data_IF_450539013869
#
_entry.id   IF_450539013869
#
_cell.length_a   1.000
_cell.length_b   1.000
_cell.length_c   1.000
_cell.angle_alpha   90.00
_cell.angle_beta   90.00
_cell.angle_gamma   90.00
#
_symmetry.space_group_name_H-M   'P 1'
#
loop_
_entity.id
_entity.type
_entity.pdbx_description
1 polymer ?
#
# COMPACT_ATOMS: atom_id res chain seq x y z
N UNK A 1 27.71 21.11 10.44
CA UNK A 1 26.72 21.13 10.84
C UNK A 1 25.20 21.83 10.43
N UNK A 2 24.58 21.85 8.74
CA UNK A 2 23.78 22.33 8.90
C UNK A 2 22.71 21.61 9.18
N UNK A 3 21.81 22.23 9.77
CA UNK A 3 20.46 21.61 10.28
C UNK A 3 19.56 21.73 9.10
N UNK A 4 19.31 20.70 8.63
CA UNK A 4 17.94 20.52 7.69
C UNK A 4 16.88 20.52 8.76
N UNK A 5 16.38 22.31 8.58
CA UNK A 5 15.26 21.88 9.35
C UNK A 5 14.27 21.78 7.52
N UNK A 6 13.69 20.25 8.15
CA UNK A 6 11.99 19.98 7.34
C UNK A 6 11.15 21.02 8.00
N UNK A 7 10.96 22.01 6.95
CA UNK A 7 9.38 22.73 7.20
C UNK A 7 8.52 22.24 6.71
N UNK A 8 7.63 21.63 7.62
CA UNK A 8 6.43 21.34 7.55
C UNK A 8 5.69 22.58 6.77
N UNK A 9 5.42 22.77 5.45
CA UNK A 9 4.68 23.66 4.71
C UNK A 9 3.06 23.26 4.69
N UNK A 10 2.11 23.99 5.74
CA UNK A 10 0.92 23.18 5.53
C UNK A 10 0.29 24.76 4.38
N UNK A 11 0.09 23.70 3.52
CA UNK A 11 -0.86 24.21 2.43
C UNK A 11 -0.80 25.74 2.07
N UNK A 12 -0.36 26.68 1.42
CA UNK A 12 -0.92 28.17 2.02
C UNK A 12 -1.41 28.60 0.34
N UNK A 13 -2.26 29.01 0.63
CA UNK A 13 -3.55 29.67 -0.51
C UNK A 13 -3.06 29.69 -2.07
N UNK A 14 -4.15 29.63 -3.17
CA UNK A 14 -4.12 29.64 -4.66
C UNK A 14 -3.80 29.78 -5.79
N UNK A 15 -4.40 28.47 -5.80
CA UNK A 15 -4.38 27.95 -7.28
C UNK A 15 -5.35 26.77 -7.46
N UNK A 16 -6.62 26.96 -8.50
CA UNK A 16 -7.38 25.78 -8.04
C UNK A 16 -7.38 24.51 -6.92
N UNK A 17 -7.67 25.20 -5.98
CA UNK A 17 -6.91 24.10 -4.97
C UNK A 17 -8.54 23.16 -4.34
N UNK A 18 -7.61 22.03 -4.53
CA UNK A 18 -8.84 21.11 -4.01
C UNK A 18 -9.11 21.22 -2.35
N UNK A 19 -10.31 21.40 -2.38
CA UNK A 19 -10.95 21.73 -1.06
C UNK A 19 -10.51 20.54 0.15
N UNK A 20 -9.45 20.02 0.30
CA UNK A 20 -9.33 18.94 1.00
C UNK A 20 -9.62 19.13 2.54
N UNK A 21 -9.74 18.18 3.48
CA UNK A 21 -9.52 18.49 4.96
C UNK A 21 -8.36 17.83 5.37
N UNK A 22 -7.52 18.30 6.53
CA UNK A 22 -6.52 18.28 6.78
C UNK A 22 -6.38 16.71 6.73
N UNK A 23 -6.49 15.10 6.83
CA UNK A 23 -6.79 14.07 7.31
C UNK A 23 -6.41 13.79 5.28
N UNK A 24 -7.35 14.52 5.10
CA UNK A 24 -7.35 13.49 3.06
C UNK A 24 -5.94 14.36 2.57
N UNK A 25 -5.66 15.53 3.09
CA UNK A 25 -4.22 15.44 2.38
C UNK A 25 -3.23 15.15 2.61
N UNK A 26 -3.47 14.69 4.08
CA UNK A 26 -2.42 13.39 4.48
C UNK A 26 -2.57 12.24 3.58
N UNK A 27 -4.14 11.60 3.73
CA UNK A 27 -3.66 10.62 2.27
C UNK A 27 -3.01 10.89 1.03
N UNK A 28 -3.79 12.16 0.59
CA UNK A 28 -3.40 12.78 -0.99
C UNK A 28 -2.17 12.63 -0.78
N UNK A 29 -1.34 13.02 -0.03
CA UNK A 29 -0.09 13.13 0.36
C UNK A 29 0.87 12.06 0.34
N UNK A 30 0.90 11.28 0.72
CA UNK A 30 1.27 9.51 1.31
C UNK A 30 0.80 8.79 -0.02
N UNK A 31 -0.44 8.68 -0.75
CA UNK A 31 -0.20 8.26 -2.24
C UNK A 31 0.09 8.79 -3.26
N UNK A 32 0.63 9.82 -2.98
CA UNK A 32 1.42 10.93 -4.23
C UNK A 32 3.04 10.35 -4.21
N UNK A 33 3.33 10.49 -2.98
CA UNK A 33 4.84 10.31 -2.78
C UNK A 33 4.99 8.99 -2.78
N UNK A 34 4.21 7.87 -2.40
CA UNK A 34 4.37 6.74 -2.83
C UNK A 34 4.01 6.05 -4.29
N UNK A 35 3.49 6.59 -5.11
CA UNK A 35 3.64 6.86 -6.47
C UNK A 35 4.63 6.87 -7.42
N UNK A 36 4.91 8.05 -6.90
CA UNK A 36 6.00 8.62 -7.44
C UNK A 36 7.31 8.18 -7.14
N UNK A 37 7.54 7.01 -5.95
CA UNK A 37 8.38 5.95 -6.06
C UNK A 37 8.72 5.00 -6.77
N UNK A 38 7.46 4.21 -7.15
CA UNK A 38 7.08 3.31 -8.14
C UNK A 38 8.10 3.86 -9.52
N UNK A 39 7.28 5.38 -10.04
CA UNK A 39 7.67 5.71 -11.16
C UNK A 39 9.63 5.94 -11.15
N UNK A 40 9.81 6.44 -10.53
CA UNK A 40 11.44 6.86 -9.90
C UNK A 40 11.75 5.20 -9.89
N UNK A 41 11.97 4.02 -9.38
CA UNK A 41 11.88 2.63 -9.98
C UNK A 41 11.78 2.13 -10.86
N UNK A 42 10.76 2.59 -11.82
CA UNK A 42 10.56 2.12 -13.11
C UNK A 42 11.64 2.86 -14.03
N UNK A 43 11.91 4.11 -13.98
CA UNK A 43 13.10 4.82 -14.62
C UNK A 43 14.18 4.14 -14.36
N UNK A 44 14.90 3.15 -13.76
CA UNK A 44 15.82 3.22 -12.85
C UNK A 44 16.54 4.33 -12.28
N UNK A 45 15.37 5.17 -11.65
CA UNK A 45 16.30 6.32 -11.31
C UNK A 45 17.47 6.30 -9.79
N UNK A 46 17.69 4.81 -10.07
CA UNK A 46 19.26 5.15 -8.71
C UNK A 46 19.86 5.11 -9.53
N UNK A 47 20.02 4.22 -10.53
CA UNK A 47 21.51 4.59 -11.46
C UNK A 47 21.42 5.52 -12.33
N UNK A 48 20.92 6.44 -12.48
CA UNK A 48 20.63 7.29 -13.22
C UNK A 48 21.97 8.63 -12.79
N UNK A 49 22.40 9.24 -13.73
CA UNK A 49 23.39 10.15 -13.50
C UNK A 49 23.19 11.55 -13.01
N UNK A 50 21.92 11.81 -12.74
CA UNK A 50 21.11 12.45 -11.69
C UNK A 50 20.97 12.11 -10.26
N UNK A 51 21.12 10.77 -10.19
CA UNK A 51 21.27 10.11 -9.02
C UNK A 51 22.34 10.69 -8.08
N UNK A 52 23.05 9.97 -9.15
CA UNK A 52 25.00 9.36 -8.79
C UNK A 52 25.52 10.71 -8.76
N UNK A 53 25.52 11.48 -9.65
CA UNK A 53 26.23 13.33 -9.32
C UNK A 53 25.06 14.44 -8.31
N UNK A 54 24.10 14.63 -8.48
CA UNK A 54 23.26 15.29 -7.45
C UNK A 54 22.92 14.90 -6.36
N UNK A 55 22.45 14.08 -5.81
CA UNK A 55 21.80 13.30 -4.68
C UNK A 55 22.63 13.13 -3.48
N UNK A 56 22.93 13.67 -2.74
CA UNK A 56 23.85 13.81 -1.09
C UNK A 56 23.05 13.86 -0.57
N UNK A 57 23.16 13.14 0.80
CA UNK A 57 22.39 12.61 1.89
C UNK A 57 23.27 13.68 2.81
N UNK A 58 22.98 14.55 3.40
CA UNK A 58 23.56 15.67 4.55
C UNK A 58 24.26 14.69 5.68
N UNK A 59 23.86 13.57 5.77
CA UNK A 59 24.25 12.46 7.15
C UNK A 59 24.55 11.28 6.60
N UNK A 60 25.65 10.48 7.21
CA UNK A 60 25.65 9.33 6.47
C UNK A 60 25.58 9.09 4.78
N UNK A 61 25.81 9.41 3.73
CA UNK A 61 25.88 10.15 2.60
C UNK A 61 25.70 8.25 2.07
N UNK A 62 27.39 7.68 2.15
CA UNK A 62 27.95 6.37 1.68
C UNK A 62 26.69 5.01 2.50
N UNK A 63 26.25 5.13 3.37
CA UNK A 63 25.52 4.23 3.82
C UNK A 63 23.91 4.28 3.27
N UNK A 64 23.24 5.11 3.56
CA UNK A 64 22.06 5.42 2.19
C UNK A 64 22.35 5.28 0.97
N UNK A 65 23.66 5.61 0.33
CA UNK A 65 23.92 5.48 -1.23
C UNK A 65 24.43 3.53 -1.02
N UNK A 66 24.45 3.17 -0.44
CA UNK A 66 24.63 1.31 -0.18
C UNK A 66 22.91 1.25 0.18
N UNK A 67 22.56 1.49 0.68
CA UNK A 67 21.08 0.79 1.52
C UNK A 67 20.06 0.96 -0.13
N UNK A 68 20.37 1.78 -0.20
CA UNK A 68 19.13 2.21 -1.43
C UNK A 68 19.32 1.38 -2.80
N UNK A 69 20.79 1.17 -3.02
CA UNK A 69 21.66 0.62 -4.25
C UNK A 69 21.26 -0.76 -4.12
N UNK A 70 21.11 -1.41 -2.71
CA UNK A 70 21.04 -2.86 -2.11
C UNK A 70 19.71 -3.13 -2.06
N UNK A 71 18.97 -2.11 -1.79
CA UNK A 71 17.68 -2.84 -2.21
C UNK A 71 16.48 -2.24 -2.75
N UNK A 72 17.22 -1.38 -3.31
CA UNK A 72 16.12 -0.92 -4.61
C UNK A 72 15.04 0.31 -3.98
N UNK A 73 14.37 0.72 -4.85
CA UNK A 73 13.01 1.87 -4.11
C UNK A 73 11.76 0.66 -4.38
N UNK A 74 11.95 -0.46 -5.21
CA UNK A 74 10.80 -1.24 -5.28
C UNK A 74 11.27 -2.80 -4.46
N UNK A 75 10.22 -2.61 -3.35
CA UNK A 75 11.26 -3.67 -2.27
C UNK A 75 9.79 -4.31 -1.50
N UNK A 76 9.72 -5.18 -0.62
CA UNK A 76 9.08 -5.79 0.70
C UNK A 76 8.61 -4.27 1.52
N UNK A 77 9.35 -3.50 1.68
CA UNK A 77 8.96 -2.63 2.64
C UNK A 77 8.22 -1.31 1.73
N UNK A 78 8.20 -1.39 0.81
CA UNK A 78 7.65 0.06 -0.59
C UNK A 78 6.51 -1.04 -0.67
N UNK A 79 6.09 -1.76 -0.52
CA UNK A 79 4.93 -2.93 -1.18
C UNK A 79 3.99 -2.74 0.81
N UNK A 80 4.71 -2.98 1.41
CA UNK A 80 3.84 -2.85 2.85
C UNK A 80 3.69 -1.65 2.86
N UNK A 81 4.25 -0.20 2.78
CA UNK A 81 3.44 1.02 2.68
C UNK A 81 2.39 1.09 1.78
N UNK A 82 2.79 0.94 0.30
CA UNK A 82 1.82 0.87 -0.61
C UNK A 82 0.17 0.39 0.04
N UNK A 83 0.33 -1.01 0.75
CA UNK A 83 -0.56 -1.76 1.08
C UNK A 83 -1.52 -0.92 2.12
N UNK A 84 -0.40 -0.20 2.97
CA UNK A 84 -0.84 0.26 4.09
C UNK A 84 -1.66 2.08 3.39
N UNK A 85 -1.16 2.06 2.85
CA UNK A 85 -2.03 3.68 2.17
C UNK A 85 -3.34 3.59 1.26
N UNK A 86 -3.68 2.56 0.81
CA UNK A 86 -4.36 1.40 -0.08
C UNK A 86 -5.50 0.95 0.83
N UNK A 87 -5.38 0.08 1.64
CA UNK A 87 -6.03 -0.56 2.53
C UNK A 87 -6.45 0.31 3.63
N UNK A 88 -5.58 0.70 4.23
CA UNK A 88 -5.39 0.89 5.38
C UNK A 88 -6.12 2.38 5.84
N UNK A 89 -5.38 3.54 5.77
CA UNK A 89 -5.58 5.20 5.59
C UNK A 89 -6.88 5.43 5.42
N UNK A 90 -7.45 4.95 3.78
CA UNK A 90 -8.87 5.53 3.36
C UNK A 90 -9.75 5.28 4.24
N UNK A 91 -10.04 4.35 5.28
CA UNK A 91 -11.18 4.14 6.30
C UNK A 91 -10.69 4.99 7.77
N UNK A 92 -9.34 5.83 7.28
CA UNK A 92 -9.09 6.42 8.77
C UNK A 92 -9.00 8.22 7.80
N UNK A 93 -8.97 8.48 7.00
CA UNK A 93 -8.75 9.51 6.78
C UNK A 93 -9.45 10.51 5.90
N UNK A 94 -10.39 9.29 5.04
CA UNK A 94 -11.16 10.06 3.78
C UNK A 94 -12.30 10.35 4.52
N UNK A 95 -13.39 11.74 4.74
CA UNK A 95 -14.54 12.12 4.98
C UNK A 95 -15.57 11.65 4.31
N UNK A 96 -16.57 11.09 4.52
CA UNK A 96 -17.32 10.71 3.81
C UNK A 96 -17.18 9.29 2.92
N UNK A 97 -16.43 8.12 3.68
CA UNK A 97 -16.03 7.44 2.86
C UNK A 97 -17.47 6.20 3.38
N UNK A 98 -18.50 6.12 2.79
CA UNK A 98 -19.15 5.52 2.64
C UNK A 98 -19.44 3.55 2.61
N UNK A 99 -20.19 3.02 2.93
CA UNK A 99 -20.15 1.66 2.97
C UNK A 99 -20.88 0.93 1.93
N UNK A 100 -21.32 1.77 0.49
CA UNK A 100 -21.04 1.76 -0.91
C UNK A 100 -19.99 1.51 -1.43
N UNK A 101 -19.29 2.93 -1.48
CA UNK A 101 -17.96 2.61 -1.87
C UNK A 101 -17.33 1.44 -1.48
N UNK A 102 -17.07 1.16 0.08
CA UNK A 102 -16.10 0.08 0.73
C UNK A 102 -16.62 -0.78 -0.02
N UNK A 103 -17.85 -1.38 -0.04
CA UNK A 103 -18.79 -2.92 -0.89
C UNK A 103 -17.65 -2.80 -2.49
N UNK A 104 -17.43 -1.47 -2.89
CA UNK A 104 -17.27 -1.39 -4.35
C UNK A 104 -15.67 -2.00 -4.55
N UNK A 105 -14.63 -1.57 -3.29
CA UNK A 105 -13.62 -1.91 -3.70
C UNK A 105 -13.14 -3.49 -2.81
N UNK A 106 -13.81 -3.83 -2.10
CA UNK A 106 -14.33 -5.07 -1.45
C UNK A 106 -14.42 -5.83 -2.96
N UNK A 107 -15.84 -6.03 -3.52
CA UNK A 107 -16.18 -6.43 -4.73
C UNK A 107 -15.07 -6.47 -6.13
N UNK A 108 -14.40 -5.49 -6.04
CA UNK A 108 -13.33 -5.39 -7.10
C UNK A 108 -11.85 -5.75 -6.93
N UNK A 109 -11.63 -6.40 -5.17
CA UNK A 109 -10.75 -6.69 -5.17
C UNK A 109 -11.30 -8.46 -4.95
N UNK A 110 -12.34 -9.06 -4.20
CA UNK A 110 -12.76 -10.17 -4.87
C UNK A 110 -12.72 -10.69 -6.37
N UNK A 111 -12.96 -9.87 -7.03
CA UNK A 111 -12.96 -10.05 -8.57
C UNK A 111 -11.64 -10.49 -8.85
N UNK A 112 -10.68 -9.66 -8.37
CA UNK A 112 -9.28 -10.31 -8.94
C UNK A 112 -8.67 -11.12 -8.08
N UNK A 113 -8.65 -11.26 -7.19
CA UNK A 113 -8.44 -12.58 -6.30
C UNK A 113 -8.69 -13.90 -6.71
N UNK A 114 -10.11 -13.57 -7.10
CA UNK A 114 -10.42 -15.28 -7.77
C UNK A 114 -9.34 -15.61 -8.79
N UNK A 115 -8.90 -14.95 -9.49
CA UNK A 115 -7.82 -15.26 -11.00
C UNK A 115 -6.46 -15.35 -10.29
N UNK A 116 -6.17 -15.67 -9.19
CA UNK A 116 -4.48 -15.96 -8.26
C UNK A 116 -4.27 -17.37 -8.16
N UNK A 117 -3.49 -17.86 -7.57
CA UNK A 117 -3.41 -19.13 -7.34
C UNK A 117 -2.90 -19.16 -6.06
N UNK A 118 -3.71 -19.17 -5.02
CA UNK A 118 -3.84 -18.80 -3.56
C UNK A 118 -3.67 -19.38 -2.56
N UNK A 119 -2.69 -19.92 -1.73
CA UNK A 119 -3.12 -20.60 -0.72
C UNK A 119 -3.69 -20.06 0.67
N UNK A 120 -5.07 -20.56 0.94
CA UNK A 120 -5.90 -19.80 2.33
C UNK A 120 -5.91 -20.86 3.61
N UNK A 121 -5.72 -20.62 4.67
CA UNK A 121 -5.86 -21.45 6.14
C UNK A 121 -7.15 -20.22 6.94
N UNK A 122 -8.25 -20.57 7.33
CA UNK A 122 -8.25 -19.66 7.94
C UNK A 122 -9.70 -20.49 8.52
N UNK A 123 -9.78 -20.22 10.25
CA UNK A 123 -10.52 -20.76 11.17
C UNK A 123 -11.58 -19.60 11.33
N UNK A 124 -11.98 -18.85 10.97
CA UNK A 124 -12.95 -17.61 10.92
C UNK A 124 -14.65 -18.29 10.52
N UNK A 125 -15.55 -18.09 11.62
CA UNK A 125 -16.98 -18.62 11.36
C UNK A 125 -17.46 -18.21 9.94
N UNK A 126 -18.33 -19.12 8.94
CA UNK A 126 -18.35 -18.80 8.05
C UNK A 126 -17.53 -19.01 6.58
N UNK A 127 -16.17 -19.06 7.00
CA UNK A 127 -15.78 -19.08 5.83
C UNK A 127 -14.90 -20.62 6.10
N UNK A 128 -13.96 -20.68 4.65
CA UNK A 128 -13.51 -22.02 4.67
C UNK A 128 -12.31 -22.10 3.43
N UNK A 129 -11.45 -22.78 3.91
CA UNK A 129 -9.72 -22.94 3.45
C UNK A 129 -10.18 -23.88 1.81
N UNK A 130 -11.51 -24.52 2.05
CA UNK A 130 -11.40 -25.78 0.41
C UNK A 130 -12.91 -24.93 -0.61
N UNK A 131 -13.28 -23.64 0.24
CA UNK A 131 -14.37 -22.52 -0.91
C UNK A 131 -13.76 -20.97 -0.60
N UNK A 132 -12.87 -21.10 -1.35
CA UNK A 132 -12.40 -19.78 -1.30
C UNK A 132 -13.44 -18.09 -1.31
N UNK A 133 -14.23 -18.76 -2.15
CA UNK A 133 -15.40 -17.51 -2.52
C UNK A 133 -16.20 -17.52 -1.11
N UNK A 134 -15.63 -17.93 0.25
CA UNK A 134 -16.25 -17.24 1.06
C UNK A 134 -15.70 -16.85 1.98
N UNK A 135 -14.30 -16.34 1.20
CA UNK A 135 -13.43 -15.75 2.53
C UNK A 135 -13.11 -14.45 1.85
N UNK A 136 -13.59 -13.13 3.60
CA UNK A 136 -13.57 -11.96 3.25
C UNK A 136 -11.83 -11.34 3.15
N UNK A 137 -11.27 -11.48 1.94
CA UNK A 137 -9.74 -11.00 1.15
C UNK A 137 -9.42 -9.22 1.47
N UNK A 138 -10.64 -9.02 1.94
CA UNK A 138 -10.07 -7.08 1.91
C UNK A 138 -9.87 -7.27 3.87
N UNK A 139 -10.99 -7.68 4.33
CA UNK A 139 -10.89 -7.74 5.86
C UNK A 139 -9.53 -8.24 6.29
N UNK A 140 -9.38 -9.62 5.94
CA UNK A 140 -7.56 -10.44 6.29
C UNK A 140 -6.45 -9.73 5.83
N UNK A 141 -6.24 -9.13 4.80
CA UNK A 141 -5.20 -8.21 3.72
C UNK A 141 -5.38 -7.32 4.76
N UNK A 142 -6.17 -6.35 4.78
CA UNK A 142 -6.23 -5.39 5.55
C UNK A 142 -5.82 -5.34 7.26
N UNK A 143 -6.21 -6.24 7.76
CA UNK A 143 -6.08 -6.02 8.92
C UNK A 143 -4.50 -6.58 9.71
N UNK A 144 -3.99 -7.89 8.35
CA UNK A 144 -2.82 -8.31 8.31
C UNK A 144 -1.70 -6.80 8.27
N UNK A 145 -2.19 -6.19 7.30
CA UNK A 145 -1.51 -4.54 6.95
C UNK A 145 -0.98 -3.94 8.28
N UNK A 146 -2.62 -3.54 8.64
CA UNK A 146 -2.81 -2.63 9.75
C UNK A 146 -1.88 -3.13 11.34
N UNK A 147 -1.98 -4.66 11.42
CA UNK A 147 -0.81 -4.98 12.00
C UNK A 147 0.49 -5.25 11.88
N UNK A 148 0.81 -4.80 10.88
CA UNK A 148 2.14 -5.60 10.03
C UNK A 148 2.54 -7.24 10.09
N UNK A 149 1.45 -7.74 10.09
CA UNK A 149 1.65 -9.39 10.10
C UNK A 149 1.80 -9.71 8.65
N UNK A 150 2.79 -9.33 7.99
CA UNK A 150 3.09 -9.75 6.44
C UNK A 150 4.38 -10.37 6.71
N UNK A 151 4.45 -11.43 6.03
CA UNK A 151 5.76 -12.18 6.27
C UNK A 151 6.31 -12.45 4.47
N UNK A 152 7.34 -11.76 3.80
CA UNK A 152 7.79 -11.78 2.52
C UNK A 152 9.05 -12.83 2.87
N UNK A 153 8.88 -14.07 1.75
CA UNK A 153 10.02 -14.90 1.26
C UNK A 153 10.48 -15.31 -0.12
N UNK A 154 11.33 -15.63 -0.42
CA UNK A 154 11.32 -16.44 -1.75
C UNK A 154 11.81 -17.73 -1.88
N UNK A 155 10.85 -18.62 -2.10
CA UNK A 155 10.69 -19.73 -2.68
C UNK A 155 10.95 -20.49 -4.11
N UNK A 156 12.46 -21.20 -4.58
CA UNK A 156 12.38 -21.51 -5.84
C UNK A 156 12.45 -20.10 -6.64
N UNK A 157 12.70 -19.34 -6.30
CA UNK A 157 12.79 -17.78 -7.39
C UNK A 157 11.45 -16.92 -7.59
N UNK A 158 11.05 -17.35 -6.79
CA UNK A 158 9.21 -16.64 -6.92
C UNK A 158 9.36 -15.87 -5.42
N UNK A 159 9.20 -14.81 -5.26
CA UNK A 159 8.68 -14.51 -4.17
C UNK A 159 7.23 -14.10 -3.39
N UNK A 160 6.97 -14.25 -2.74
CA UNK A 160 5.42 -14.70 -1.74
C UNK A 160 5.30 -13.84 -0.69
N UNK A 161 4.22 -13.14 -0.96
CA UNK A 161 3.51 -12.40 0.63
C UNK A 161 2.74 -13.42 1.35
N UNK A 162 2.58 -13.19 2.46
CA UNK A 162 1.99 -14.00 3.46
C UNK A 162 1.18 -13.13 4.38
N UNK A 163 -0.05 -13.07 4.48
CA UNK A 163 -1.01 -11.74 5.12
C UNK A 163 -1.51 -12.91 6.22
N UNK A 164 -1.33 -12.19 7.41
CA UNK A 164 -1.69 -12.91 8.91
C UNK A 164 -2.47 -12.38 9.60
N UNK A 165 -3.96 -12.79 9.78
CA UNK A 165 -4.73 -12.16 10.58
C UNK A 165 -5.07 -12.56 11.96
N UNK A 166 -5.67 -12.30 12.72
CA UNK A 166 -5.40 -13.02 14.15
C UNK A 166 -6.37 -11.91 14.82
N UNK A 167 -7.63 -12.99 15.37
CA UNK A 167 -8.92 -12.36 15.96
C UNK A 167 -8.29 -13.04 17.35
N UNK A 168 -7.54 -12.46 18.39
CA UNK A 168 -7.06 -12.97 20.04
C UNK A 168 -7.82 -13.28 20.95
N UNK A 169 -8.83 -12.30 21.06
CA UNK A 169 -10.17 -12.56 21.43
C UNK A 169 -11.00 -13.63 21.52
N UNK A 170 -11.04 -14.35 20.24
CA UNK A 170 -11.59 -15.62 19.73
C UNK A 170 -10.75 -16.79 19.61
N UNK A 171 -9.76 -16.09 19.35
CA UNK A 171 -8.57 -17.40 19.31
C UNK A 171 -9.23 -18.12 17.61
N UNK A 172 -9.59 -16.42 16.27
CA UNK A 172 -9.41 -16.84 14.86
C UNK A 172 -8.61 -16.34 14.36
N UNK A 173 -7.87 -17.16 12.95
CA UNK A 173 -6.79 -16.83 12.48
C UNK A 173 -7.28 -16.98 10.88
N UNK A 174 -6.67 -16.40 9.99
CA UNK A 174 -6.42 -16.51 8.68
C UNK A 174 -5.08 -16.53 8.02
N UNK A 175 -4.55 -16.90 7.61
CA UNK A 175 -3.24 -16.98 6.83
C UNK A 175 -3.92 -17.09 5.08
N UNK A 176 -3.19 -15.97 4.34
CA UNK A 176 -3.59 -15.80 2.87
C UNK A 176 -2.29 -15.87 2.20
N UNK A 177 -1.57 -16.45 1.31
CA UNK A 177 -0.45 -16.65 0.47
C UNK A 177 -0.35 -16.24 -0.93
N UNK A 178 0.24 -15.49 -1.70
CA UNK A 178 0.25 -15.45 -2.61
C UNK A 178 1.43 -14.72 -3.31
N UNK A 179 1.57 -14.90 -5.14
CA UNK A 179 2.55 -13.99 -5.28
C UNK A 179 2.90 -12.52 -4.86
N UNK A 180 3.95 -12.13 -4.94
CA UNK A 180 4.33 -10.73 -4.91
C UNK A 180 3.41 -9.64 -6.03
N UNK A 181 3.97 -10.45 -7.25
CA UNK A 181 2.96 -9.91 -8.05
C UNK A 181 1.51 -9.73 -8.12
N UNK A 182 0.93 -10.70 -8.04
CA UNK A 182 -0.21 -11.06 -7.95
C UNK A 182 -1.10 -9.85 -6.84
N UNK A 183 0.00 -9.25 -5.62
CA UNK A 183 -0.36 -8.91 -4.69
C UNK A 183 -0.15 -6.88 -5.42
N UNK A 184 0.78 -6.92 -6.44
CA UNK A 184 0.94 -5.51 -7.17
C UNK A 184 -0.08 -5.31 -7.92
N UNK A 185 -1.21 -6.31 -8.56
CA UNK A 185 -2.20 -6.52 -9.65
C UNK A 185 -3.07 -5.89 -8.28
N UNK A 186 -3.50 -6.40 -7.16
CA UNK A 186 -4.40 -5.74 -6.25
C UNK A 186 -4.06 -4.34 -5.90
N UNK A 187 -2.89 -3.91 -5.54
CA UNK A 187 -2.31 -2.07 -5.44
C UNK A 187 -3.09 -1.67 -6.44
N UNK A 188 -2.87 -1.99 -8.35
CA UNK A 188 -3.71 -1.39 -9.07
C UNK A 188 -4.98 -1.49 -9.33
N UNK A 189 -5.82 -2.00 -8.37
CA UNK A 189 -6.62 -2.19 -8.39
C UNK A 189 -7.31 -0.93 -7.36
N UNK A 190 -6.87 -1.30 -6.39
CA UNK A 190 -7.22 -0.16 -5.13
C UNK A 190 -6.82 1.21 -5.39
N UNK A 191 -5.50 1.51 -6.22
CA UNK A 191 -5.44 2.71 -6.65
C UNK A 191 -6.13 3.71 -7.49
N UNK A 192 -6.87 2.36 -8.89
CA UNK A 192 -8.11 2.85 -9.58
C UNK A 192 -9.33 3.19 -8.57
N UNK A 193 -9.74 2.40 -7.33
CA UNK A 193 -10.74 2.70 -7.13
C UNK A 193 -11.17 3.80 -6.25
N UNK A 194 -9.73 4.06 -5.34
CA UNK A 194 -9.46 5.12 -4.93
C UNK A 194 -9.02 6.75 -5.55
N UNK A 195 -8.58 6.38 -6.63
CA UNK A 195 -8.60 7.51 -7.91
C UNK A 195 -10.32 7.92 -8.87
N UNK A 196 -11.19 6.99 -8.50
CA UNK A 196 -12.39 7.33 -9.06
C UNK A 196 -13.31 7.74 -7.93
N UNK A 197 -13.14 7.41 -6.61
CA UNK A 197 -13.38 8.09 -5.19
C UNK A 197 -12.97 9.84 -5.46
N UNK A 198 -11.37 9.55 -5.27
CA UNK A 198 -11.09 11.38 -5.20
C UNK A 198 -11.50 11.69 -6.24
N UNK A 199 -11.57 11.55 -7.83
CA UNK A 199 -12.17 12.53 -8.73
C UNK A 199 -13.24 12.72 -8.63
N UNK A 200 -14.34 12.43 -8.14
CA UNK A 200 -15.39 12.50 -8.13
C UNK A 200 -15.87 13.56 -6.41
N UNK A 201 -14.79 13.56 -5.59
CA UNK A 201 -15.04 14.52 -5.01
C UNK A 201 -13.69 15.79 -5.36
N UNK A 202 -13.47 15.80 -6.54
CA UNK A 202 -12.75 17.13 -7.18
C UNK A 202 -13.68 17.55 -8.40
N UNK A 203 -14.37 16.81 -8.46
CA UNK A 203 -15.32 17.46 -9.21
C UNK A 203 -16.70 18.09 -8.83
N UNK A 204 -16.55 18.65 -7.65
CA UNK A 204 -17.45 19.16 -7.38
C UNK A 204 -16.59 20.62 -6.61
#
# INVERSE_FOLDING_TARGET
MGKTNLKFAFISEKENTMNLTEQESIFCQALAMTSLLVELSDRDFLNSDYYNQNIIFAENNDNFQKILKASGLGNPATMQIFLYILLVMPKETLSGLDDRTLNSWENALKTIVSSFSLSVTTTYPGESSSNLSTVNYYRHIRNAVSHANCVYETEKGRTYITFKDEDTRKLYHCEIKMLTSDAGRILEVLQKQIMIYLNRQMSI
#
